data_IF_207670524608
#
_entry.id   IF_207670524608
#
_cell.length_a   1.000
_cell.length_b   1.000
_cell.length_c   1.000
_cell.angle_alpha   90.00
_cell.angle_beta   90.00
_cell.angle_gamma   90.00
#
_symmetry.space_group_name_H-M   'P 1'
#
loop_
_entity.id
_entity.type
_entity.pdbx_description
1 polymer ?
#
# COMPACT_ATOMS: atom_id res chain seq x y z
N UNK A 1 -0.63 -73.70 -15.66
CA UNK A 1 -1.64 -72.52 -16.32
C UNK A 1 -2.50 -71.90 -15.27
N UNK A 2 -3.82 -72.44 -15.23
CA UNK A 2 -4.79 -71.45 -14.83
C UNK A 2 -4.81 -71.57 -13.73
N UNK A 3 -4.22 -72.45 -12.62
CA UNK A 3 -3.86 -71.87 -11.11
C UNK A 3 -3.13 -70.74 -10.93
N UNK A 4 -1.98 -70.56 -11.89
CA UNK A 4 -0.87 -69.86 -11.76
C UNK A 4 -1.14 -68.16 -11.95
N UNK A 5 -2.28 -67.73 -13.19
CA UNK A 5 -3.08 -66.95 -13.35
C UNK A 5 -3.95 -66.76 -12.69
N UNK A 6 -4.24 -67.55 -11.78
CA UNK A 6 -5.45 -67.02 -11.02
C UNK A 6 -4.24 -66.38 -9.75
N UNK A 7 -3.90 -66.98 -9.58
CA UNK A 7 -2.32 -66.82 -8.21
C UNK A 7 -1.65 -65.15 -8.68
N UNK A 8 -1.58 -64.61 -9.79
CA UNK A 8 -1.32 -63.44 -10.27
C UNK A 8 -2.47 -62.39 -10.72
N UNK A 9 -3.85 -62.79 -10.80
CA UNK A 9 -4.90 -61.96 -10.77
C UNK A 9 -5.24 -61.90 -9.38
N UNK A 10 -5.27 -62.99 -8.06
CA UNK A 10 -5.45 -62.19 -6.95
C UNK A 10 -3.94 -61.77 -6.29
N UNK A 11 -3.01 -61.63 -6.77
CA UNK A 11 -1.81 -60.75 -5.99
C UNK A 11 -2.01 -59.46 -6.54
N UNK A 12 -2.28 -59.55 -7.78
CA UNK A 12 -2.59 -57.65 -8.46
C UNK A 12 -4.26 -57.37 -7.83
N UNK A 13 -5.04 -58.01 -7.31
CA UNK A 13 -6.30 -57.41 -6.61
C UNK A 13 -5.62 -57.54 -5.43
N UNK A 14 -4.94 -57.74 -4.22
CA UNK A 14 -4.54 -57.50 -3.39
C UNK A 14 -3.58 -56.67 -3.26
N UNK A 15 -2.27 -56.41 -3.92
CA UNK A 15 -1.60 -55.71 -4.59
C UNK A 15 -2.44 -54.43 -4.92
N UNK A 16 -3.04 -54.04 -6.00
CA UNK A 16 -4.28 -52.96 -6.86
C UNK A 16 -4.77 -51.78 -5.07
N UNK A 17 -5.36 -52.41 -4.05
CA UNK A 17 -5.80 -51.71 -3.10
C UNK A 17 -4.43 -50.97 -2.51
N UNK A 18 -3.30 -51.43 -2.17
CA UNK A 18 -2.22 -51.05 -1.26
C UNK A 18 -1.15 -49.75 -2.36
N UNK A 19 -1.42 -49.45 -3.55
CA UNK A 19 -1.23 -48.52 -3.89
C UNK A 19 -2.03 -47.24 -4.31
N UNK A 20 -2.88 -47.00 -3.53
CA UNK A 20 -3.41 -45.17 -3.61
C UNK A 20 -3.97 -45.27 -2.08
N UNK A 21 -3.06 -44.50 -1.02
CA UNK A 21 -3.64 -43.73 -0.41
C UNK A 21 -4.19 -43.12 -0.89
N UNK A 22 -5.65 -43.10 -1.15
CA UNK A 22 -6.65 -42.12 -1.44
C UNK A 22 -6.71 -41.27 -0.33
N UNK A 23 -5.81 -40.67 -0.01
CA UNK A 23 -6.19 -38.96 0.54
C UNK A 23 -6.99 -38.83 -0.06
N UNK A 24 -8.17 -38.51 1.11
CA UNK A 24 -9.43 -37.19 0.51
C UNK A 24 -8.51 -36.01 -0.78
N UNK A 25 -8.87 -35.95 -2.17
CA UNK A 25 -8.18 -34.32 -2.58
C UNK A 25 -8.37 -33.41 -0.91
N UNK A 26 -7.27 -32.51 -1.39
CA UNK A 26 -7.70 -31.13 -0.55
C UNK A 26 -8.53 -30.26 -1.35
N UNK A 27 -9.42 -29.79 -0.99
CA UNK A 27 -9.78 -28.88 -1.33
C UNK A 27 -9.34 -27.08 -1.73
N UNK A 28 -9.63 -26.38 -2.40
CA UNK A 28 -8.97 -24.97 -3.15
C UNK A 28 -9.73 -24.36 -3.31
N UNK A 29 -9.90 -23.08 -2.64
CA UNK A 29 -10.74 -22.21 -3.17
C UNK A 29 -9.82 -21.08 -3.60
N UNK A 30 -10.29 -20.38 -5.15
CA UNK A 30 -9.34 -20.07 -5.75
C UNK A 30 -10.29 -18.33 -5.90
N UNK A 31 -10.05 -17.29 -5.34
CA UNK A 31 -11.23 -15.96 -5.90
C UNK A 31 -10.08 -14.90 -5.85
N UNK A 32 -10.80 -13.88 -6.85
CA UNK A 32 -9.74 -12.69 -7.09
C UNK A 32 -10.55 -11.31 -6.65
N UNK A 33 -9.72 -10.14 -6.59
CA UNK A 33 -10.27 -8.93 -6.58
C UNK A 33 -10.91 -8.87 -7.95
N UNK A 34 -11.18 -7.65 -8.40
CA UNK A 34 -11.04 -6.85 -9.81
C UNK A 34 -9.81 -6.33 -10.11
N UNK A 35 -9.00 -7.03 -11.54
CA UNK A 35 -7.97 -6.46 -11.02
C UNK A 35 -7.52 -6.03 -12.72
N UNK A 36 -8.16 -6.70 -13.74
CA UNK A 36 -7.90 -5.84 -15.24
C UNK A 36 -9.67 -6.18 -15.81
N UNK A 37 -10.39 -6.73 -16.35
CA UNK A 37 -11.54 -6.98 -16.44
C UNK A 37 -11.98 -8.58 -15.96
N UNK A 38 -13.67 -8.51 -16.36
CA UNK A 38 -14.44 -9.56 -15.75
C UNK A 38 -13.91 -10.87 -16.37
N UNK A 39 -13.15 -10.81 -18.14
CA UNK A 39 -13.76 -12.10 -18.53
C UNK A 39 -11.90 -12.61 -18.30
N UNK A 40 -10.99 -11.50 -18.46
CA UNK A 40 -9.51 -11.53 -18.46
C UNK A 40 -9.12 -12.16 -16.81
N UNK A 41 -9.74 -11.34 -15.91
CA UNK A 41 -9.64 -12.03 -14.56
C UNK A 41 -10.03 -13.78 -14.43
N UNK A 42 -11.27 -14.16 -14.96
CA UNK A 42 -11.51 -15.14 -14.86
C UNK A 42 -10.80 -16.05 -15.77
N UNK A 43 -10.32 -16.33 -16.76
CA UNK A 43 -9.46 -16.68 -17.82
C UNK A 43 -8.32 -16.95 -16.86
N UNK A 44 -7.45 -15.94 -16.02
CA UNK A 44 -6.73 -16.39 -15.21
C UNK A 44 -7.16 -16.85 -14.08
N UNK A 45 -8.20 -16.81 -13.67
CA UNK A 45 -8.34 -18.07 -12.96
C UNK A 45 -8.22 -19.51 -12.82
N UNK A 46 -9.04 -19.71 -14.15
CA UNK A 46 -9.11 -20.82 -14.95
C UNK A 46 -7.96 -21.58 -15.55
N UNK A 47 -6.79 -20.71 -15.82
CA UNK A 47 -5.91 -21.08 -16.14
C UNK A 47 -4.86 -21.64 -14.89
N UNK A 48 -4.57 -20.92 -14.06
CA UNK A 48 -4.23 -21.36 -12.40
C UNK A 48 -4.53 -22.44 -11.80
N UNK A 49 -5.83 -22.72 -12.20
CA UNK A 49 -6.47 -23.52 -11.40
C UNK A 49 -6.20 -25.21 -12.44
N UNK A 50 -6.15 -24.88 -13.62
CA UNK A 50 -5.90 -25.89 -14.53
C UNK A 50 -4.79 -26.41 -14.45
N UNK A 51 -3.60 -25.67 -14.26
CA UNK A 51 -2.37 -26.15 -13.86
C UNK A 51 -1.83 -26.10 -12.06
N UNK A 52 -2.95 -25.81 -11.28
CA UNK A 52 -2.75 -26.29 -9.83
C UNK A 52 -3.35 -28.00 -9.60
N UNK A 53 -4.25 -28.60 -10.51
CA UNK A 53 -4.92 -29.79 -10.75
C UNK A 53 -4.09 -30.27 -11.83
N UNK A 54 -3.29 -29.86 -12.45
CA UNK A 54 -2.05 -30.70 -13.52
C UNK A 54 -0.95 -31.18 -12.28
N UNK A 55 -0.30 -30.09 -11.69
CA UNK A 55 0.88 -29.84 -11.32
C UNK A 55 0.81 -30.93 -9.77
N UNK A 56 -0.01 -30.97 -8.72
CA UNK A 56 -0.60 -31.53 -8.32
C UNK A 56 -1.51 -33.54 -8.15
N UNK A 57 -1.01 -33.95 -9.33
CA UNK A 57 -1.67 -34.88 -10.09
C UNK A 57 -3.19 -35.07 -9.49
N UNK A 58 -4.13 -34.40 -9.19
CA UNK A 58 -5.67 -34.36 -8.60
C UNK A 58 -5.53 -34.36 -7.14
N UNK A 59 -4.56 -34.32 -6.43
CA UNK A 59 -4.33 -34.09 -4.88
C UNK A 59 -4.81 -32.82 -4.56
N UNK A 60 -4.59 -31.40 -5.35
CA UNK A 60 -5.39 -30.50 -4.92
C UNK A 60 -6.46 -30.27 -5.98
N UNK A 61 -7.91 -30.16 -5.36
CA UNK A 61 -9.46 -30.04 -6.36
C UNK A 61 -9.39 -28.23 -6.16
N UNK A 62 -9.75 -27.74 -7.63
CA UNK A 62 -9.64 -26.47 -7.40
C UNK A 62 -10.86 -25.77 -7.66
N UNK A 63 -11.95 -24.78 -6.78
CA UNK A 63 -12.61 -24.35 -6.74
C UNK A 63 -13.07 -23.24 -7.04
N UNK A 64 -13.21 -22.32 -8.43
CA UNK A 64 -13.03 -21.09 -9.17
C UNK A 64 -14.27 -20.55 -8.13
N UNK A 65 -14.22 -19.34 -7.47
CA UNK A 65 -15.49 -18.90 -6.82
C UNK A 65 -16.36 -17.97 -7.90
N UNK A 66 -17.47 -18.67 -7.60
CA UNK A 66 -18.57 -17.48 -8.89
C UNK A 66 -18.85 -16.26 -8.55
N UNK A 67 -18.19 -15.72 -7.68
CA UNK A 67 -18.14 -14.28 -7.54
C UNK A 67 -17.09 -13.65 -7.87
N UNK A 68 -16.00 -14.00 -8.11
CA UNK A 68 -14.96 -13.43 -8.89
C UNK A 68 -14.99 -12.99 -10.39
N UNK A 69 -14.65 -11.98 -10.78
CA UNK A 69 -13.29 -10.67 -10.12
C UNK A 69 -14.90 -10.64 -9.46
N UNK A 70 -14.73 -9.68 -8.01
CA UNK A 70 -15.30 -8.75 -7.35
C UNK A 70 -14.43 -8.40 -6.07
N UNK A 71 -14.70 -7.18 -5.72
CA UNK A 71 -14.01 -6.84 -4.07
C UNK A 71 -14.88 -7.74 -3.20
N UNK A 72 -13.95 -7.39 -1.85
CA UNK A 72 -14.77 -8.07 -0.93
C UNK A 72 -13.86 -10.04 -0.58
N UNK A 73 -13.06 -10.52 -1.44
CA UNK A 73 -11.88 -11.08 -2.19
C UNK A 73 -11.22 -11.87 -1.16
N UNK A 74 -10.86 -10.83 -0.09
CA UNK A 74 -10.37 -11.63 1.34
C UNK A 74 -11.53 -12.02 2.12
N UNK A 75 -12.28 -11.47 2.07
CA UNK A 75 -13.67 -11.89 2.89
C UNK A 75 -14.03 -13.50 2.69
N UNK A 76 -14.59 -13.74 1.42
CA UNK A 76 -14.65 -14.73 0.55
C UNK A 76 -14.31 -16.17 0.81
N UNK A 77 -12.81 -16.16 0.78
CA UNK A 77 -11.22 -16.59 1.25
C UNK A 77 -11.77 -16.91 2.49
N UNK A 78 -11.91 -16.34 3.68
CA UNK A 78 -11.94 -16.52 5.00
C UNK A 78 -13.27 -17.21 5.11
N UNK A 79 -14.69 -17.15 4.61
CA UNK A 79 -15.67 -17.92 5.04
C UNK A 79 -15.97 -18.95 4.01
N UNK A 80 -15.25 -19.30 3.12
CA UNK A 80 -15.76 -20.60 2.68
C UNK A 80 -15.09 -21.79 3.28
N UNK A 81 -16.09 -22.76 2.73
CA UNK A 81 -15.18 -24.11 3.42
C UNK A 81 -14.78 -24.84 2.45
N UNK A 82 -13.37 -24.90 2.40
CA UNK A 82 -12.06 -25.43 2.32
C UNK A 82 -10.92 -25.34 2.80
N UNK A 83 -9.79 -26.28 2.51
CA UNK A 83 -8.78 -26.87 3.15
C UNK A 83 -7.84 -25.57 3.09
N UNK A 84 -7.75 -24.92 1.79
CA UNK A 84 -6.92 -23.95 1.29
C UNK A 84 -7.35 -23.19 0.85
N UNK A 85 -7.05 -21.67 0.79
CA UNK A 85 -7.55 -20.52 0.08
C UNK A 85 -6.58 -19.59 -0.71
N UNK A 86 -6.83 -19.54 -1.77
CA UNK A 86 -5.88 -18.46 -2.54
C UNK A 86 -6.95 -17.29 -2.54
N UNK A 87 -6.12 -16.55 -2.70
CA UNK A 87 -6.32 -14.69 -2.74
C UNK A 87 -5.69 -14.10 -3.97
N UNK A 88 -6.17 -13.38 -4.78
CA UNK A 88 -4.95 -12.83 -5.99
C UNK A 88 -5.77 -11.33 -5.49
N UNK A 89 -4.69 -10.35 -5.32
CA UNK A 89 -5.41 -8.82 -5.00
C UNK A 89 -4.38 -8.14 -5.05
N UNK A 90 -3.87 -6.32 -4.59
CA UNK A 90 -3.23 -5.59 -4.51
C UNK A 90 -3.28 -5.97 -2.97
N UNK A 91 -1.57 -5.20 -2.39
CA UNK A 91 -1.38 -5.07 -1.46
C UNK A 91 -2.29 -4.49 -1.01
N UNK A 92 -2.91 -4.81 -0.03
CA UNK A 92 -3.79 -3.52 1.12
C UNK A 92 -3.40 -3.91 2.62
N UNK A 93 -3.32 -2.70 3.63
CA UNK A 93 -3.04 -3.33 5.07
C UNK A 93 -4.85 -3.62 5.70
N UNK A 94 -5.65 -3.70 5.34
CA UNK A 94 -6.74 -4.03 6.39
C UNK A 94 -6.85 -5.40 5.78
N UNK A 95 -6.77 -5.94 4.28
CA UNK A 95 -7.29 -7.34 3.79
C UNK A 95 -6.01 -8.19 4.95
N UNK A 96 -4.80 -7.77 4.55
CA UNK A 96 -3.70 -8.24 4.99
C UNK A 96 -3.96 -8.29 6.62
N UNK A 97 -4.57 -7.73 7.65
CA UNK A 97 -4.80 -8.15 8.91
C UNK A 97 -6.23 -8.72 8.97
N UNK A 98 -7.06 -8.60 8.52
CA UNK A 98 -8.17 -9.29 8.28
C UNK A 98 -8.16 -11.17 8.10
N UNK A 99 -7.29 -11.44 6.64
CA UNK A 99 -6.58 -12.63 6.18
C UNK A 99 -5.61 -13.08 7.88
N UNK A 100 -4.85 -12.25 7.92
CA UNK A 100 -3.74 -12.75 9.43
C UNK A 100 -5.01 -13.47 10.42
N UNK A 101 -5.53 -12.44 11.02
CA UNK A 101 -6.34 -12.75 12.06
C UNK A 101 -7.19 -13.96 11.92
N UNK A 102 -7.70 -13.96 10.62
CA UNK A 102 -8.63 -15.54 10.46
C UNK A 102 -7.66 -16.86 10.96
N UNK A 103 -6.60 -16.38 9.76
CA UNK A 103 -5.58 -17.43 9.73
C UNK A 103 -4.76 -18.15 11.07
N UNK A 104 -4.75 -16.84 11.68
CA UNK A 104 -3.96 -17.69 13.21
C UNK A 104 -4.71 -18.10 14.40
N UNK A 105 -6.04 -18.21 14.04
CA UNK A 105 -7.38 -18.92 14.69
C UNK A 105 -8.18 -19.85 14.03
N UNK A 106 -7.44 -20.10 13.02
CA UNK A 106 -7.94 -21.57 12.30
C UNK A 106 -6.88 -22.25 11.46
N UNK A 107 -7.14 -23.49 11.25
CA UNK A 107 -6.23 -24.46 10.55
C UNK A 107 -6.30 -24.20 9.03
N UNK A 108 -7.10 -23.51 8.24
CA UNK A 108 -7.18 -23.26 7.07
C UNK A 108 -6.24 -23.02 6.33
N UNK A 109 -5.68 -22.98 5.55
CA UNK A 109 -4.05 -22.15 4.95
C UNK A 109 -4.77 -21.40 3.99
N UNK A 110 -4.09 -20.13 3.73
CA UNK A 110 -4.41 -18.99 3.17
C UNK A 110 -3.18 -18.68 2.33
N UNK A 111 -3.34 -18.81 0.83
CA UNK A 111 -1.88 -18.34 0.40
C UNK A 111 -2.72 -17.14 -0.74
N UNK A 112 -1.37 -15.74 -0.49
CA UNK A 112 -1.42 -14.69 -1.06
C UNK A 112 -0.96 -14.49 -2.35
N UNK A 113 -1.75 -14.17 -3.35
CA UNK A 113 -1.23 -13.65 -4.46
C UNK A 113 -0.89 -11.98 -4.94
N UNK A 114 0.39 -11.62 -4.36
CA UNK A 114 0.13 -10.11 -4.77
C UNK A 114 0.35 -9.42 -6.50
N UNK A 115 -0.71 -9.09 -6.88
CA UNK A 115 -0.93 -8.79 -8.33
C UNK A 115 -0.07 -7.53 -8.25
N UNK A 116 0.16 -6.43 -7.80
CA UNK A 116 0.75 -5.46 -7.49
C UNK A 116 2.29 -5.35 -7.28
N UNK A 117 2.91 -4.52 -7.80
CA UNK A 117 4.59 -4.28 -8.18
C UNK A 117 4.95 -3.66 -6.37
N UNK A 118 4.17 -3.78 -5.31
CA UNK A 118 4.74 -3.77 -4.05
C UNK A 118 5.62 -4.61 -3.50
N UNK A 119 6.59 -4.56 -3.33
CA UNK A 119 7.96 -6.07 -2.87
C UNK A 119 7.34 -6.09 -1.50
N UNK A 120 6.72 -7.10 -1.06
CA UNK A 120 6.84 -7.77 0.46
C UNK A 120 7.69 -8.19 0.95
N UNK A 121 9.00 -8.59 0.04
CA UNK A 121 10.67 -9.17 0.84
C UNK A 121 11.50 -7.81 1.20
N UNK A 122 10.52 -6.65 0.92
CA UNK A 122 11.87 -5.16 1.63
C UNK A 122 11.56 -4.87 2.58
N UNK A 123 12.13 -5.67 3.28
CA UNK A 123 11.36 -5.50 4.99
C UNK A 123 11.80 -4.18 5.94
N UNK A 124 12.04 -2.98 5.16
CA UNK A 124 12.11 -1.60 5.48
C UNK A 124 10.51 -1.03 4.72
N UNK A 125 9.80 -1.66 3.93
CA UNK A 125 8.57 -1.12 3.68
C UNK A 125 7.67 -0.96 4.26
N UNK A 126 7.14 -0.06 4.29
CA UNK A 126 5.52 0.30 5.18
C UNK A 126 4.43 0.65 4.14
N UNK A 127 3.38 -0.36 4.67
CA UNK A 127 2.09 -0.46 3.73
C UNK A 127 1.30 0.23 4.48
N UNK A 128 0.71 1.71 3.70
CA UNK A 128 -0.52 2.55 4.36
C UNK A 128 -1.39 1.81 4.15
N UNK A 129 -2.32 2.27 5.57
CA UNK A 129 -3.83 1.80 4.86
C UNK A 129 -4.15 2.76 3.71
N UNK A 130 -5.11 1.43 3.52
CA UNK A 130 -6.22 2.16 2.64
C UNK A 130 -7.22 2.97 2.88
N UNK A 131 -8.52 3.70 2.14
CA UNK A 131 -8.83 4.34 2.79
C UNK A 131 -10.25 4.24 2.20
N UNK A 132 -10.29 4.04 0.72
CA UNK A 132 -11.20 3.78 -0.46
C UNK A 132 -11.98 2.19 0.02
N UNK A 133 -10.85 1.47 1.01
CA UNK A 133 -11.85 0.02 1.35
C UNK A 133 -12.12 -0.68 2.49
N UNK A 134 -13.35 -1.18 3.13
CA UNK A 134 -13.65 -1.06 4.44
C UNK A 134 -13.15 -2.12 4.96
N UNK A 135 -11.80 -2.27 4.61
CA UNK A 135 -11.50 -3.80 5.46
C UNK A 135 -11.44 -3.52 7.28
N UNK A 136 -11.17 -1.95 7.28
CA UNK A 136 -10.65 -1.71 8.79
C UNK A 136 -11.20 -0.70 9.75
N UNK A 137 -11.57 -0.94 10.82
CA UNK A 137 -12.31 0.97 11.58
C UNK A 137 -10.66 1.37 11.53
N UNK A 138 -11.35 2.67 11.76
CA UNK A 138 -10.50 3.95 11.74
C UNK A 138 -9.12 3.56 12.37
N UNK A 139 -8.92 2.84 13.34
CA UNK A 139 -7.79 2.53 14.48
C UNK A 139 -6.70 1.98 13.49
N UNK A 140 -6.42 1.45 12.08
CA UNK A 140 -5.65 0.70 11.70
C UNK A 140 -4.98 2.40 11.09
N UNK A 141 -3.59 2.15 10.97
CA UNK A 141 -2.95 3.20 10.21
C UNK A 141 -2.24 2.67 9.20
N UNK A 142 -1.75 1.50 8.95
CA UNK A 142 -1.09 0.14 8.10
C UNK A 142 -0.33 -0.70 8.89
N UNK A 143 0.55 -1.36 7.76
CA UNK A 143 1.68 -2.55 8.32
C UNK A 143 3.06 -2.02 7.98
N UNK A 144 4.00 -2.18 9.08
CA UNK A 144 5.22 -2.52 9.13
C UNK A 144 5.84 -3.46 8.35
N UNK A 145 6.87 -4.00 7.12
CA UNK A 145 7.21 -5.13 7.09
C UNK A 145 6.22 -6.22 6.68
N UNK A 146 5.32 -6.21 6.10
CA UNK A 146 3.97 -6.49 5.39
C UNK A 146 4.32 -7.96 5.01
N UNK A 147 4.98 -8.60 4.41
CA UNK A 147 5.79 -10.03 4.51
C UNK A 147 6.00 -10.30 5.63
N UNK A 148 6.91 -10.04 5.97
CA UNK A 148 7.04 -10.67 7.53
C UNK A 148 5.65 -10.96 8.35
N UNK A 149 5.12 -9.49 8.56
CA UNK A 149 3.64 -10.25 8.95
C UNK A 149 2.79 -10.92 8.62
N UNK A 150 2.37 -11.05 6.92
CA UNK A 150 1.90 -12.43 6.78
C UNK A 150 2.58 -13.55 7.10
N UNK A 151 3.67 -13.63 6.71
CA UNK A 151 4.72 -15.28 7.17
C UNK A 151 3.87 -15.30 7.73
N UNK A 152 4.57 -14.64 9.63
CA UNK A 152 4.35 -14.56 10.70
C UNK A 152 3.09 -15.07 11.38
N UNK A 153 1.79 -14.88 10.62
CA UNK A 153 0.48 -15.31 10.48
C UNK A 153 0.22 -16.51 10.07
N UNK A 154 1.43 -17.15 9.10
CA UNK A 154 1.24 -18.82 8.12
C UNK A 154 0.66 -18.10 6.67
N UNK A 155 0.74 -17.38 6.39
CA UNK A 155 0.25 -16.95 4.55
C UNK A 155 1.77 -16.49 4.24
N UNK A 156 1.98 -17.54 3.42
CA UNK A 156 3.00 -17.75 1.77
C UNK A 156 1.91 -16.31 0.91
N UNK A 157 2.96 -16.49 0.35
CA UNK A 157 2.75 -15.39 -1.10
C UNK A 157 3.23 -15.68 -2.34
N UNK A 158 3.03 -15.41 -3.31
CA UNK A 158 4.02 -15.39 -4.80
C UNK A 158 3.35 -14.08 -4.97
N UNK A 159 4.92 -13.67 -5.74
CA UNK A 159 4.60 -12.19 -6.21
C UNK A 159 4.74 -11.94 -7.89
N UNK A 160 3.77 -12.11 -8.45
CA UNK A 160 4.18 -12.61 -10.15
C UNK A 160 4.60 -10.77 -10.95
N UNK A 161 4.28 -9.95 -10.23
CA UNK A 161 4.57 -8.62 -11.17
C UNK A 161 6.59 -8.31 -10.54
N UNK A 162 7.12 -8.98 -9.94
CA UNK A 162 8.55 -8.72 -9.30
C UNK A 162 9.24 -9.89 -10.96
N UNK A 163 8.32 -11.21 -11.02
CA UNK A 163 9.20 -11.91 -12.19
C UNK A 163 8.49 -11.93 -13.86
N UNK A 164 7.59 -11.59 -13.86
CA UNK A 164 7.05 -11.00 -15.27
C UNK A 164 6.18 -9.08 -15.27
N UNK A 165 7.69 -8.56 -14.71
CA UNK A 165 6.85 -6.83 -15.01
C UNK A 165 7.18 -6.39 -16.10
N UNK A 166 7.03 -7.19 -17.44
CA UNK A 166 6.40 -6.85 -18.73
C UNK A 166 4.86 -6.88 -18.91
N UNK A 167 4.07 -7.33 -17.72
CA UNK A 167 2.81 -7.64 -17.82
C UNK A 167 2.01 -7.10 -16.74
N UNK A 168 2.57 -6.01 -16.49
CA UNK A 168 2.20 -4.63 -15.67
C UNK A 168 1.63 -3.49 -16.66
N UNK A 169 0.65 -3.11 -16.07
CA UNK A 169 0.26 -1.68 -16.02
C UNK A 169 0.25 -0.67 -14.81
N UNK A 170 0.88 0.61 -14.67
CA UNK A 170 1.00 0.87 -13.20
C UNK A 170 1.09 0.71 -12.64
N UNK A 171 1.96 -0.07 -12.49
CA UNK A 171 2.44 -0.97 -11.63
C UNK A 171 1.48 -2.79 -10.65
N UNK A 172 0.04 -2.71 -11.77
CA UNK A 172 -0.19 -3.82 -11.14
C UNK A 172 -0.67 -5.04 -12.95
N UNK A 173 -0.48 -5.91 -12.38
CA UNK A 173 -0.86 -6.89 -13.61
C UNK A 173 -2.17 -6.38 -14.51
N UNK A 174 -1.72 -6.45 -16.03
CA UNK A 174 -2.83 -5.56 -16.78
C UNK A 174 -2.99 -6.58 -17.91
N UNK A 175 -2.65 -8.19 -17.72
CA UNK A 175 -3.23 -9.26 -18.38
C UNK A 175 -3.09 -10.36 -18.72
N UNK A 176 -3.57 -11.70 -18.92
CA UNK A 176 -3.43 -12.51 -19.18
C UNK A 176 -2.48 -12.91 -19.70
N UNK A 177 -1.00 -14.24 -19.16
CA UNK A 177 -0.30 -14.77 -19.59
C UNK A 177 -0.36 -16.00 -19.09
N UNK A 178 0.02 -17.02 -19.91
CA UNK A 178 -0.26 -18.74 -19.67
C UNK A 178 1.49 -18.66 -18.81
N UNK A 179 2.73 -18.51 -19.12
CA UNK A 179 4.08 -18.56 -18.56
C UNK A 179 3.97 -18.34 -17.03
N UNK A 180 3.33 -16.60 -16.89
CA UNK A 180 3.24 -16.85 -15.78
C UNK A 180 2.12 -16.90 -15.12
N UNK A 181 1.22 -17.85 -15.66
CA UNK A 181 -0.03 -18.18 -14.82
C UNK A 181 0.46 -19.26 -14.53
N UNK A 182 1.15 -20.55 -15.16
CA UNK A 182 2.26 -21.61 -14.77
C UNK A 182 2.82 -21.45 -13.53
N UNK A 183 3.54 -20.37 -14.00
CA UNK A 183 4.77 -20.14 -12.50
C UNK A 183 3.61 -19.65 -11.46
N UNK A 184 2.62 -19.38 -11.28
CA UNK A 184 1.74 -18.68 -10.22
C UNK A 184 1.60 -20.28 -9.75
N UNK A 185 1.12 -21.22 -10.32
CA UNK A 185 0.53 -22.57 -9.97
C UNK A 185 1.08 -23.51 -9.29
N UNK A 186 2.72 -23.36 -10.09
CA UNK A 186 3.67 -24.03 -9.28
C UNK A 186 4.14 -23.47 -7.69
N UNK A 187 4.35 -22.01 -8.03
CA UNK A 187 4.99 -21.70 -6.43
C UNK A 187 3.28 -21.78 -5.39
N UNK A 188 2.30 -21.54 -6.10
CA UNK A 188 1.11 -21.99 -4.50
C UNK A 188 0.88 -23.73 -4.66
N UNK A 189 1.95 -24.66 -5.50
CA UNK A 189 1.29 -26.02 -5.00
C UNK A 189 2.38 -26.07 -3.64
N UNK A 190 3.67 -26.14 -4.02
CA UNK A 190 5.22 -25.50 -3.22
C UNK A 190 4.78 -24.96 -1.84
N UNK A 191 4.06 -24.02 -1.44
CA UNK A 191 3.31 -23.36 -0.57
C UNK A 191 2.30 -24.30 0.00
N UNK A 192 1.93 -24.92 -0.72
CA UNK A 192 0.88 -25.55 0.10
C UNK A 192 1.15 -27.22 0.82
N UNK A 193 2.19 -27.37 -0.29
CA UNK A 193 2.49 -28.45 0.21
C UNK A 193 3.80 -28.44 1.74
N UNK A 194 4.25 -27.65 1.59
CA UNK A 194 5.47 -27.00 2.73
C UNK A 194 5.36 -26.30 3.90
N UNK A 195 3.61 -25.81 3.39
CA UNK A 195 3.34 -24.96 4.77
C UNK A 195 2.14 -24.92 5.78
N UNK A 196 1.63 -25.79 5.14
CA UNK A 196 0.38 -26.20 5.61
C UNK A 196 0.03 -26.22 7.46
N UNK A 197 1.58 -26.71 8.22
CA UNK A 197 1.74 -26.75 9.77
C UNK A 197 2.55 -25.98 10.30
N UNK A 198 2.79 -24.59 9.83
CA UNK A 198 3.61 -23.69 10.65
C UNK A 198 3.30 -22.92 11.45
N UNK A 199 3.92 -22.63 13.10
CA UNK A 199 2.77 -21.88 14.02
C UNK A 199 2.29 -20.54 13.54
N UNK A 200 1.55 -20.17 13.61
CA UNK A 200 0.86 -19.30 13.43
C UNK A 200 0.41 -18.17 14.69
N UNK A 201 1.43 -16.87 14.34
CA UNK A 201 1.22 -15.73 15.48
C UNK A 201 0.98 -14.78 14.76
N UNK A 202 -0.39 -13.95 15.13
CA UNK A 202 0.04 -12.13 14.76
C UNK A 202 0.52 -11.25 15.48
N UNK A 203 1.45 -10.59 14.47
CA UNK A 203 2.58 -10.02 14.66
C UNK A 203 2.20 -8.52 15.29
N UNK A 204 1.24 -8.30 16.48
CA UNK A 204 0.67 -7.00 16.80
C UNK A 204 1.96 -6.02 16.88
N UNK A 205 3.14 -6.20 16.70
CA UNK A 205 4.04 -5.31 16.84
C UNK A 205 4.38 -4.38 15.62
N UNK A 206 4.14 -5.14 14.75
CA UNK A 206 4.06 -4.84 13.27
C UNK A 206 2.84 -4.34 12.53
N UNK A 207 1.32 -3.93 13.55
CA UNK A 207 0.41 -3.43 13.54
C UNK A 207 0.75 -1.29 13.39
N UNK A 208 0.65 -1.28 13.07
CA UNK A 208 0.42 0.80 13.05
C UNK A 208 -0.62 1.40 13.34
N UNK A 209 -0.79 1.19 14.63
CA UNK A 209 -2.12 2.20 15.02
C UNK A 209 -2.87 3.47 15.05
N UNK A 210 -4.12 4.28 15.39
CA UNK A 210 -4.20 5.43 15.38
C UNK A 210 -4.93 5.34 17.10
N UNK A 211 -3.87 5.44 17.96
CA UNK A 211 -4.23 5.90 19.28
C UNK A 211 -5.55 6.85 19.82
N UNK A 212 -4.90 8.05 18.37
CA UNK A 212 -6.07 9.17 18.45
C UNK A 212 -6.87 9.08 17.30
N UNK A 213 -8.34 9.14 17.34
CA UNK A 213 -9.31 9.13 15.81
C UNK A 213 -8.77 10.37 15.04
N UNK A 214 -8.43 10.01 14.25
CA UNK A 214 -8.39 10.60 12.63
C UNK A 214 -9.37 11.77 12.43
N UNK A 215 -10.34 11.88 12.92
CA UNK A 215 -11.37 12.84 13.06
C UNK A 215 -11.05 14.20 14.14
N UNK A 216 -10.22 13.32 15.07
CA UNK A 216 -9.92 14.48 15.72
C UNK A 216 -9.03 15.76 15.26
N UNK A 217 -8.27 14.59 14.93
CA UNK A 217 -6.58 15.60 13.70
C UNK A 217 -7.75 16.74 12.33
N UNK A 218 -8.60 15.90 11.80
CA UNK A 218 -9.51 16.51 10.87
C UNK A 218 -10.15 17.49 11.34
N UNK A 219 -10.40 17.65 12.43
CA UNK A 219 -11.42 18.91 12.91
C UNK A 219 -10.31 19.94 13.68
N UNK A 220 -9.00 19.58 14.25
CA UNK A 220 -8.25 20.59 14.34
C UNK A 220 -7.44 21.39 13.41
N UNK A 221 -7.22 20.44 11.87
CA UNK A 221 -6.73 20.93 10.49
C UNK A 221 -8.11 21.93 10.29
N UNK A 222 -9.13 21.36 10.14
CA UNK A 222 -10.38 22.87 9.83
C UNK A 222 -10.52 24.08 10.64
N UNK A 223 -10.08 23.69 12.28
CA UNK A 223 -9.98 25.09 12.72
C UNK A 223 -9.16 26.17 12.07
N UNK A 224 -7.41 25.04 11.79
CA UNK A 224 -6.75 25.90 11.02
C UNK A 224 -7.19 26.63 9.56
N UNK A 225 -7.24 25.92 8.99
CA UNK A 225 -7.85 26.34 7.71
C UNK A 225 -8.91 27.52 7.60
N UNK A 226 -10.00 27.41 8.50
CA UNK A 226 -10.94 28.43 8.61
C UNK A 226 -10.45 29.67 9.54
N UNK A 227 -9.23 29.73 10.32
CA UNK A 227 -8.80 30.67 11.12
C UNK A 227 -8.04 32.04 10.31
N UNK A 228 -7.65 31.76 8.92
CA UNK A 228 -6.76 32.28 8.22
C UNK A 228 -5.76 32.69 8.83
N UNK A 229 -5.08 31.96 10.30
CA UNK A 229 -3.62 32.33 10.51
C UNK A 229 -2.50 31.73 9.20
N UNK A 230 -2.12 32.80 9.14
CA UNK A 230 -0.82 32.71 8.10
C UNK A 230 0.30 32.40 8.88
N UNK A 231 0.49 33.07 10.14
CA UNK A 231 1.79 32.96 10.87
C UNK A 231 1.69 31.64 11.60
N UNK A 232 0.93 30.81 11.87
CA UNK A 232 0.81 29.92 12.52
C UNK A 232 1.00 30.00 14.08
N UNK A 233 0.31 31.15 15.08
CA UNK A 233 0.61 31.28 16.00
C UNK A 233 0.10 31.21 17.14
N UNK A 234 -1.68 30.48 16.54
CA UNK A 234 -2.61 30.25 17.13
C UNK A 234 -2.36 28.38 17.78
N UNK A 235 -3.56 27.94 18.42
CA UNK A 235 -3.83 26.54 18.43
C UNK A 235 -5.17 26.02 17.61
N UNK A 236 -4.90 25.13 17.82
CA UNK A 236 -6.03 24.23 16.83
C UNK A 236 -6.40 22.81 16.96
N UNK A 237 -7.62 22.94 17.37
CA UNK A 237 -8.61 21.52 18.57
C UNK A 237 -7.16 21.54 19.67
N UNK A 238 -7.30 22.06 20.23
CA UNK A 238 -5.83 22.11 21.41
C UNK A 238 -4.00 21.95 21.00
N UNK A 239 -3.97 21.65 19.95
CA UNK A 239 -2.93 21.34 19.58
C UNK A 239 -1.98 23.30 19.09
N UNK A 240 -0.63 22.80 19.37
CA UNK A 240 0.17 24.04 19.32
C UNK A 240 0.03 24.04 17.29
N UNK A 241 0.47 24.68 16.47
CA UNK A 241 1.10 24.50 15.31
C UNK A 241 2.23 23.69 14.92
N UNK A 242 3.02 23.22 15.65
CA UNK A 242 4.19 22.15 15.76
C UNK A 242 3.09 20.94 15.91
N UNK A 243 2.32 21.00 16.84
CA UNK A 243 1.92 19.79 17.15
C UNK A 243 1.00 19.17 16.17
N UNK A 244 0.08 19.87 15.29
CA UNK A 244 -0.57 20.15 14.46
C UNK A 244 -0.06 20.13 13.21
N UNK A 245 1.25 20.09 12.87
CA UNK A 245 1.74 19.83 12.19
C UNK A 245 2.38 18.15 12.08
N UNK A 246 3.22 17.99 13.09
CA UNK A 246 3.32 16.51 14.13
C UNK A 246 2.45 15.32 13.42
N UNK A 247 0.48 15.52 14.02
CA UNK A 247 -0.22 14.65 13.80
C UNK A 247 -0.79 15.32 12.57
N UNK A 248 -1.03 15.96 11.50
CA UNK A 248 -1.23 15.81 10.04
C UNK A 248 -0.21 14.87 9.53
N UNK A 249 1.53 15.44 9.88
CA UNK A 249 2.23 14.35 9.43
C UNK A 249 2.41 12.89 9.31
N UNK A 250 1.93 12.74 10.80
CA UNK A 250 2.00 11.30 11.44
C UNK A 250 0.54 10.48 10.65
N UNK A 251 -0.10 10.97 10.33
CA UNK A 251 -1.37 10.93 9.73
C UNK A 251 -1.74 10.10 7.77
N UNK A 252 -0.79 11.51 7.71
CA UNK A 252 -0.46 11.42 6.09
C UNK A 252 0.86 10.17 5.63
N UNK A 253 1.55 10.29 6.25
CA UNK A 253 2.74 9.76 6.08
C UNK A 253 2.23 7.56 6.51
N UNK A 254 0.86 7.76 7.08
CA UNK A 254 0.33 6.43 7.83
C UNK A 254 1.30 5.77 9.19
N UNK A 255 2.09 6.64 9.88
CA UNK A 255 2.72 5.65 11.11
C UNK A 255 1.63 5.16 12.22
N UNK A 256 0.72 6.02 12.36
CA UNK A 256 -0.50 6.33 13.40
C UNK A 256 -0.16 7.41 13.96
N UNK A 257 -1.77 7.83 14.35
CA UNK A 257 -1.82 8.85 15.72
C UNK A 257 -1.68 8.35 17.09
N UNK A 258 -0.52 9.15 17.21
CA UNK A 258 -0.84 9.11 18.93
C UNK A 258 -0.91 10.27 19.71
N UNK A 259 -0.85 10.83 20.92
CA UNK A 259 -0.94 11.77 21.50
C UNK A 259 0.72 12.45 21.55
N UNK A 260 0.61 13.55 20.84
CA UNK A 260 1.99 14.14 20.47
C UNK A 260 2.96 14.87 21.40
N UNK A 261 4.00 14.52 21.70
CA UNK A 261 4.97 15.33 22.67
C UNK A 261 4.78 16.89 22.92
N UNK A 262 4.96 17.69 23.37
CA UNK A 262 5.72 18.62 23.00
C UNK A 262 6.77 18.85 22.31
N UNK A 263 6.50 19.75 20.92
CA UNK A 263 7.66 20.10 20.05
C UNK A 263 7.57 21.70 19.83
N UNK A 264 9.16 21.87 20.22
CA UNK A 264 9.40 23.55 19.98
C UNK A 264 8.66 23.89 18.40
N UNK A 265 8.49 25.42 18.28
CA UNK A 265 8.67 26.24 17.38
C UNK A 265 9.88 25.62 16.60
N UNK A 266 9.96 26.17 14.61
CA UNK A 266 11.07 26.50 14.04
C UNK A 266 12.06 27.63 14.43
N UNK A 267 13.31 27.12 14.74
CA UNK A 267 13.75 28.29 15.13
C UNK A 267 14.42 30.00 14.22
N UNK A 268 13.95 29.57 12.30
CA UNK A 268 14.01 30.69 11.81
C UNK A 268 13.08 30.14 10.47
N UNK A 269 11.96 29.75 10.54
CA UNK A 269 10.88 29.71 9.66
C UNK A 269 11.18 30.20 8.48
N UNK A 270 11.35 29.07 7.16
CA UNK A 270 11.57 29.75 5.39
C UNK A 270 10.25 30.36 5.54
N UNK A 271 10.08 31.95 5.55
CA UNK A 271 8.34 32.62 5.05
C UNK A 271 8.28 32.39 3.37
N UNK A 272 9.03 31.66 2.48
CA UNK A 272 8.43 31.35 1.37
C UNK A 272 8.99 30.69 0.58
N UNK A 273 8.32 29.60 0.06
CA UNK A 273 8.84 28.06 -0.26
C UNK A 273 9.26 28.63 -1.90
N UNK A 274 9.61 27.72 -2.54
CA UNK A 274 11.14 28.16 -3.66
C UNK A 274 10.85 26.99 -4.39
N UNK A 275 10.81 26.80 -6.18
CA UNK A 275 11.15 25.48 -6.89
C UNK A 275 9.80 24.54 -6.51
N UNK A 276 8.95 25.04 -5.74
CA UNK A 276 7.73 24.16 -5.25
C UNK A 276 7.54 24.06 -7.03
N UNK A 277 6.16 22.48 -6.75
CA UNK A 277 5.66 22.59 -8.28
C UNK A 277 3.90 23.52 -7.77
N UNK A 278 2.90 23.56 -8.79
CA UNK A 278 1.71 23.67 -8.44
C UNK A 278 1.12 22.73 -7.87
N UNK A 279 0.75 21.24 -8.31
CA UNK A 279 0.76 20.23 -8.01
C UNK A 279 1.36 19.09 -6.90
N UNK A 280 1.07 18.42 -6.37
CA UNK A 280 1.55 16.93 -6.38
C UNK A 280 1.19 15.71 -6.17
N UNK A 281 0.89 14.86 -6.64
CA UNK A 281 0.66 13.45 -5.89
C UNK A 281 -0.07 12.94 -4.56
N UNK A 282 -0.73 12.56 -4.18
CA UNK A 282 -0.78 12.55 -2.96
C UNK A 282 0.31 11.67 -1.92
N UNK A 283 1.12 10.59 -3.13
CA UNK A 283 2.15 9.56 -2.80
C UNK A 283 3.47 11.19 -1.92
N UNK A 284 3.45 11.84 -3.24
CA UNK A 284 4.68 12.97 -3.18
C UNK A 284 4.19 13.68 -1.42
N UNK A 285 3.23 14.18 -1.08
CA UNK A 285 2.70 14.38 0.28
C UNK A 285 2.68 13.12 1.23
N UNK A 286 2.73 11.78 1.12
CA UNK A 286 2.60 10.86 2.21
C UNK A 286 4.45 10.95 2.06
N UNK A 287 5.29 10.86 1.26
CA UNK A 287 6.68 11.52 1.32
C UNK A 287 6.90 12.55 2.54
N UNK A 288 6.93 13.79 2.02
CA UNK A 288 7.37 14.80 2.58
C UNK A 288 6.46 14.62 4.35
N UNK A 289 5.39 14.14 4.42
CA UNK A 289 5.30 14.30 5.46
C UNK A 289 5.48 13.03 6.48
N UNK A 290 6.23 12.22 5.98
CA UNK A 290 7.60 11.20 6.28
C UNK A 290 8.83 11.74 6.92
N UNK A 291 9.53 12.84 6.05
CA UNK A 291 10.40 13.74 6.21
C UNK A 291 10.05 14.50 7.39
N UNK A 292 9.10 14.89 7.13
CA UNK A 292 8.77 16.43 8.44
C UNK A 292 8.88 15.09 9.98
N UNK A 293 7.86 14.07 9.97
CA UNK A 293 7.35 13.27 11.22
C UNK A 293 9.06 12.99 11.78
N UNK A 294 9.96 12.60 10.56
CA UNK A 294 11.34 12.06 11.19
C UNK A 294 11.72 13.18 11.86
N UNK A 295 12.11 14.60 11.31
CA UNK A 295 12.86 15.53 11.79
C UNK A 295 12.26 15.73 12.87
N UNK A 296 11.29 15.71 13.54
CA UNK A 296 10.54 16.51 14.47
C UNK A 296 11.13 15.70 15.64
N UNK A 297 10.93 14.08 14.97
CA UNK A 297 10.88 13.21 16.21
C UNK A 297 12.63 13.35 16.64
N UNK A 298 13.44 13.57 15.82
CA UNK A 298 14.64 13.36 15.92
C UNK A 298 15.04 14.78 16.97
N UNK A 299 14.79 15.97 16.30
CA UNK A 299 14.93 17.06 16.97
C UNK A 299 14.23 17.91 18.19
N UNK A 300 12.77 17.25 18.18
CA UNK A 300 11.94 17.99 19.01
C UNK A 300 11.41 19.18 18.64
N UNK A 301 11.51 19.28 17.66
CA UNK A 301 10.73 20.90 17.08
C UNK A 301 10.28 20.38 15.97
N UNK A 302 9.47 21.50 15.19
CA UNK A 302 9.53 21.76 13.97
C UNK A 302 10.34 22.23 12.73
N UNK A 303 10.62 21.82 11.82
CA UNK A 303 11.47 22.04 10.86
C UNK A 303 11.43 23.45 10.25
N UNK A 304 12.02 24.35 10.04
CA UNK A 304 12.15 25.80 9.41
C UNK A 304 11.78 25.46 8.03
N UNK A 305 12.22 24.58 7.06
CA UNK A 305 11.57 24.02 5.94
C UNK A 305 12.05 22.51 6.15
N UNK A 306 11.69 21.71 4.27
CA UNK A 306 12.26 20.58 4.19
C UNK A 306 12.72 20.73 2.57
N UNK A 307 13.95 19.54 1.92
CA UNK A 307 13.92 19.81 0.85
C UNK A 307 13.20 18.74 -0.18
N UNK A 308 12.20 18.75 -0.95
CA UNK A 308 11.58 17.82 -1.67
C UNK A 308 11.69 17.54 -2.92
N UNK A 309 12.47 16.92 -3.62
CA UNK A 309 12.95 16.50 -5.42
C UNK A 309 13.05 17.95 -5.75
N UNK A 310 14.04 18.60 -5.22
CA UNK A 310 15.32 20.44 -5.43
C UNK A 310 13.83 21.17 -4.84
N UNK A 311 12.99 20.83 -4.20
CA UNK A 311 11.27 22.03 -4.04
C UNK A 311 12.47 22.56 -2.41
N UNK A 312 12.77 23.81 -1.97
CA UNK A 312 12.25 24.02 -0.69
C UNK A 312 11.14 24.66 -0.29
N UNK A 313 10.84 23.39 0.69
CA UNK A 313 9.10 23.85 1.30
C UNK A 313 9.00 24.49 2.66
N UNK A 314 8.79 25.38 3.06
CA UNK A 314 8.76 26.46 4.31
C UNK A 314 7.59 25.64 5.30
N UNK A 315 7.96 25.71 6.72
CA UNK A 315 7.12 25.76 7.36
C UNK A 315 5.42 25.68 7.50
N UNK A 316 5.30 26.58 7.13
CA UNK A 316 4.16 27.57 7.03
C UNK A 316 3.14 26.55 5.76
N UNK A 317 3.94 26.53 4.88
CA UNK A 317 3.15 25.33 3.35
C UNK A 317 3.19 24.10 3.87
N UNK A 318 3.85 23.70 4.76
CA UNK A 318 3.32 22.15 4.58
C UNK A 318 2.39 22.12 5.98
N UNK A 319 2.73 22.82 7.04
CA UNK A 319 1.35 22.66 7.82
C UNK A 319 -0.27 23.14 7.08
N UNK A 320 0.02 24.78 6.94
CA UNK A 320 -1.46 24.64 5.72
C UNK A 320 -2.04 23.55 4.41
N UNK A 321 -1.06 23.06 4.05
CA UNK A 321 -1.19 22.11 2.76
C UNK A 321 -1.54 20.61 3.95
N UNK A 322 -0.64 20.04 4.11
CA UNK A 322 -1.03 19.15 5.10
C UNK A 322 -2.45 18.91 5.91
N UNK A 323 -2.76 20.12 6.80
CA UNK A 323 -3.74 20.46 7.23
C UNK A 323 -5.34 20.51 6.25
N UNK A 324 -5.15 21.20 4.95
CA UNK A 324 -5.86 21.22 4.07
C UNK A 324 -6.46 19.90 3.50
N UNK A 325 -5.50 18.92 3.58
CA UNK A 325 -5.67 17.84 2.47
C UNK A 325 -6.24 16.98 4.01
N UNK A 326 -6.17 17.38 4.94
CA UNK A 326 -6.86 16.23 6.51
C UNK A 326 -7.95 17.00 6.85
N UNK A 327 -8.51 18.27 6.48
CA UNK A 327 -9.48 18.41 7.31
C UNK A 327 -10.92 17.95 7.33
N UNK A 328 -11.20 17.01 5.89
CA UNK A 328 -12.20 16.51 5.71
C UNK A 328 -12.29 14.85 6.21
N UNK A 329 -11.37 14.34 6.85
CA UNK A 329 -10.89 13.13 7.01
C UNK A 329 -11.54 13.35 8.66
N UNK A 330 -12.96 12.95 8.57
CA UNK A 330 -13.92 13.16 9.59
C UNK A 330 -14.58 11.80 10.47
N UNK A 331 -14.72 10.96 9.32
CA UNK A 331 -15.33 9.49 9.25
C UNK A 331 -14.60 8.40 7.99
N UNK A 332 -14.74 7.43 8.06
CA UNK A 332 -14.31 6.08 7.51
C UNK A 332 -14.48 6.73 6.25
N UNK A 333 -16.34 7.01 5.69
CA UNK A 333 -16.46 7.42 4.44
C UNK A 333 -15.52 8.72 3.29
N UNK A 334 -15.35 9.60 4.48
CA UNK A 334 -14.56 10.73 4.04
C UNK A 334 -13.23 10.87 4.31
N UNK A 335 -12.13 9.68 4.65
CA UNK A 335 -11.30 9.67 4.33
C UNK A 335 -9.64 8.89 3.21
N UNK A 336 -11.05 8.99 2.05
CA UNK A 336 -10.47 8.95 1.05
C UNK A 336 -9.38 10.12 0.50
N UNK A 337 -8.30 9.51 0.06
CA UNK A 337 -7.85 10.51 -1.05
C UNK A 337 -7.72 11.03 -2.30
N UNK A 338 -7.57 11.85 -3.17
CA UNK A 338 -7.56 12.02 -4.33
C UNK A 338 -6.62 11.99 -4.77
N UNK A 339 -5.82 11.38 -5.92
CA UNK A 339 -4.78 11.32 -6.58
C UNK A 339 -3.76 12.72 -6.63
N UNK A 340 -4.29 13.54 -6.44
CA UNK A 340 -3.38 14.78 -6.20
C UNK A 340 -3.57 16.00 -6.10
N UNK A 341 -2.94 16.77 -5.38
CA UNK A 341 -3.56 18.30 -4.64
C UNK A 341 -2.73 19.49 -5.11
N UNK A 342 -3.68 20.30 -5.08
CA UNK A 342 -3.11 21.89 -5.57
C UNK A 342 -2.10 22.10 -3.92
N UNK A 343 -0.69 22.93 -4.62
CA UNK A 343 -0.15 23.21 -3.65
C UNK A 343 -0.02 24.56 -3.32
N UNK A 344 -0.83 24.88 -2.47
CA UNK A 344 -0.89 26.49 -1.78
C UNK A 344 0.27 26.98 -1.12
N UNK A 345 0.55 28.54 -1.44
CA UNK A 345 1.54 29.37 -0.39
C UNK A 345 0.80 29.84 0.42
N UNK A 346 1.19 29.99 1.67
CA UNK A 346 0.53 30.70 2.55
C UNK A 346 1.34 32.45 2.42
N UNK A 347 2.15 32.11 2.37
CA UNK A 347 3.19 32.91 1.87
C UNK A 347 4.09 33.42 0.86
N UNK A 348 3.37 34.18 -0.16
CA UNK A 348 3.67 34.33 -1.23
C UNK A 348 4.22 36.03 -1.70
N UNK A 349 5.41 36.25 -2.74
CA UNK A 349 6.17 37.30 -2.83
C UNK A 349 5.61 37.70 -4.29
N UNK A 350 5.05 38.79 -4.73
CA UNK A 350 4.84 39.43 -5.99
C UNK A 350 6.40 39.46 -6.40
N UNK A 351 7.38 39.88 -5.69
CA UNK A 351 8.86 40.10 -6.04
C UNK A 351 9.15 38.74 -6.49
N UNK A 352 9.03 37.35 -5.96
CA UNK A 352 9.80 36.32 -6.74
C UNK A 352 8.57 36.07 -8.30
N UNK A 353 7.61 36.38 -8.51
CA UNK A 353 7.04 36.20 -9.73
C UNK A 353 7.80 37.09 -10.35
N UNK A 354 7.82 38.42 -10.10
CA UNK A 354 8.30 39.59 -11.16
C UNK A 354 10.07 38.77 -11.59
N UNK A 355 10.55 38.61 -10.67
CA UNK A 355 12.56 38.65 -10.82
C UNK A 355 12.56 37.83 -11.91
N UNK A 356 12.43 36.25 -12.18
CA UNK A 356 12.62 36.03 -13.74
C UNK A 356 12.24 37.38 -14.69
N UNK A 357 11.02 38.02 -14.89
CA UNK A 357 11.05 38.58 -15.82
C UNK A 357 11.98 40.24 -16.04
N UNK A 358 12.73 40.45 -14.58
CA UNK A 358 13.36 41.23 -14.63
C UNK A 358 14.79 40.66 -15.12
N UNK A 359 14.59 39.58 -14.77
CA UNK A 359 16.55 39.17 -15.00
C UNK A 359 16.70 39.10 -16.48
N UNK A 360 15.44 38.51 -17.36
CA UNK A 360 15.39 38.16 -18.60
C UNK A 360 15.51 39.74 -19.20
N UNK A 361 14.80 40.87 -18.64
CA UNK A 361 14.71 42.32 -19.41
C UNK A 361 16.08 42.47 -19.24
N UNK A 362 17.08 42.24 -18.09
CA UNK A 362 18.50 42.79 -17.51
C UNK A 362 19.69 42.46 -18.48
N UNK A 363 19.12 40.79 -18.84
CA UNK A 363 19.95 40.15 -19.99
C UNK A 363 19.93 40.67 -21.38
N UNK A 364 18.71 41.01 -21.30
CA UNK A 364 17.92 41.73 -23.16
C UNK A 364 18.88 42.99 -22.81
N UNK A 365 18.67 43.76 -21.79
CA UNK A 365 19.17 44.92 -21.85
C UNK A 365 20.87 44.86 -21.87
N UNK A 366 21.51 44.06 -21.36
CA UNK A 366 22.73 43.71 -21.51
C UNK A 366 23.78 42.95 -22.84
N UNK A 367 22.55 42.52 -22.92
CA UNK A 367 23.16 41.84 -24.71
C UNK A 367 22.48 43.02 -25.85
N UNK A 368 21.48 44.27 -26.02
CA UNK A 368 21.38 45.32 -26.44
C UNK A 368 22.69 45.87 -26.11
N UNK A 369 23.11 46.12 -25.21
CA UNK A 369 24.20 47.31 -24.83
C UNK A 369 25.90 46.89 -25.86
N UNK A 370 25.68 45.62 -25.41
CA UNK A 370 27.04 44.86 -25.98
C UNK A 370 26.51 44.63 -27.55
N UNK A 371 25.43 44.29 -28.19
CA UNK A 371 25.55 44.68 -29.65
C UNK A 371 25.95 46.00 -30.19
N UNK A 372 25.14 47.12 -29.59
CA UNK A 372 25.27 48.69 -29.67
C UNK A 372 26.77 48.91 -29.80
N UNK A 373 27.42 48.29 -28.93
CA UNK A 373 29.23 48.57 -28.54
C UNK A 373 29.83 48.00 -30.19
N UNK A 374 29.60 46.33 -29.97
CA UNK A 374 30.21 45.50 -31.37
C UNK A 374 29.36 46.65 -33.03
N UNK A 375 28.69 47.43 -32.91
CA UNK A 375 28.13 47.92 -34.15
C UNK A 375 28.58 49.20 -34.78
N UNK A 376 29.16 49.74 -33.22
CA UNK A 376 29.74 51.15 -33.67
C UNK A 376 31.13 51.27 -33.97
N UNK A 377 32.06 49.65 -33.92
CA UNK A 377 33.17 49.20 -34.75
C UNK A 377 33.01 48.92 -35.63
#
# INVERSE_FOLDING_TARGET
MKRQIAILIMVLLIVAPVIQDVSAAKTVFITSDNIVDHDTDLKVLNSIKSYIEEISGGELQVIVDNQAPAAGEGWRAIEVTSDVSITLAASDAGNYLQLASSTVNSNKQIVFVNIGDYDLDNHTNFLRRAWDDNYSNESLAGLKDPGTFLKNAGIYYVQPTKEFPGNTDNGILDRYDEDMNKQIAQEIVDIINTHGNDTKVLSDNLVSQNTLKPGVVANASKELINSGDKEMTGTYGNYTAPQLLYQTSSYLNGNGLDFPKSYEEPSNPMGISFLVKDTYSIYDYFKMAGIVREYMDQNGRAPDSIEYEGAHIGYYDLLYNFAKITQNHTDVKHMGFESEYHFDKVNDSILLHVFPFVAILFVLFLAYLLYKRIRRF
#
